data_IF_704824123299
#
_entry.id   IF_704824123299
#
_cell.length_a   1.000
_cell.length_b   1.000
_cell.length_c   1.000
_cell.angle_alpha   90.00
_cell.angle_beta   90.00
_cell.angle_gamma   90.00
#
_symmetry.space_group_name_H-M   'P 1'
#
loop_
_entity.id
_entity.type
_entity.pdbx_description
1 polymer ?
#
# COMPACT_ATOMS: atom_id res chain seq x y z
N UNK A 1 -24.86 19.12 22.65
CA UNK A 1 -24.01 20.46 21.47
C UNK A 1 -23.67 19.26 20.70
N UNK A 2 -24.19 19.24 19.11
CA UNK A 2 -23.82 18.25 18.42
C UNK A 2 -23.10 19.18 17.15
N UNK A 3 -21.91 19.44 17.21
CA UNK A 3 -21.47 20.30 16.36
C UNK A 3 -21.04 19.25 15.36
N UNK A 4 -22.31 19.89 14.16
CA UNK A 4 -21.94 19.26 13.35
C UNK A 4 -20.88 19.52 12.03
N UNK A 5 -19.80 18.58 12.64
CA UNK A 5 -18.47 18.36 11.54
C UNK A 5 -18.18 19.08 10.45
N UNK A 6 -17.60 19.94 9.87
CA UNK A 6 -17.14 20.57 8.89
C UNK A 6 -17.24 19.79 7.89
N UNK A 7 -17.90 19.46 6.19
CA UNK A 7 -17.68 18.80 5.35
C UNK A 7 -16.58 18.20 4.88
N UNK A 8 -15.72 19.00 5.28
CA UNK A 8 -14.33 18.59 4.86
C UNK A 8 -13.60 17.58 5.42
N UNK A 9 -14.12 17.66 7.09
CA UNK A 9 -13.62 16.65 8.03
C UNK A 9 -13.81 15.32 8.25
N UNK A 10 -15.17 15.38 7.05
CA UNK A 10 -15.77 13.43 7.01
C UNK A 10 -14.70 13.45 5.57
N UNK A 11 -14.50 13.97 4.79
CA UNK A 11 -13.45 13.54 3.15
C UNK A 11 -12.22 13.22 3.64
N UNK A 12 -11.29 14.00 4.73
CA UNK A 12 -10.30 13.27 5.24
C UNK A 12 -9.26 12.06 4.66
N UNK A 13 -10.92 11.05 4.71
CA UNK A 13 -10.61 9.55 4.53
C UNK A 13 -10.07 9.32 3.01
N UNK A 14 -10.30 10.08 2.25
CA UNK A 14 -9.78 10.20 0.91
C UNK A 14 -8.41 10.80 0.62
N UNK A 15 -7.75 11.41 1.96
CA UNK A 15 -6.68 11.90 1.49
C UNK A 15 -5.82 10.30 1.86
N UNK A 16 -5.98 9.49 2.48
CA UNK A 16 -5.26 8.61 3.02
C UNK A 16 -5.46 6.99 2.49
N UNK A 17 -6.62 7.27 1.37
CA UNK A 17 -6.93 6.49 0.52
C UNK A 17 -6.11 6.16 -0.89
N UNK A 18 -5.82 7.26 -1.20
CA UNK A 18 -4.80 7.52 -2.11
C UNK A 18 -3.74 6.93 -2.43
N UNK A 19 -2.47 6.70 -1.26
CA UNK A 19 -1.51 5.91 -1.04
C UNK A 19 -2.03 4.39 -1.76
N UNK A 20 -3.16 4.19 -0.55
CA UNK A 20 -3.60 2.48 -1.22
C UNK A 20 -4.23 2.01 -2.52
N UNK A 21 -4.57 2.89 -2.91
CA UNK A 21 -5.11 2.91 -4.59
C UNK A 21 -3.72 3.34 -5.39
N UNK A 22 -2.40 4.24 -4.98
CA UNK A 22 -1.46 4.28 -5.28
C UNK A 22 -0.43 2.45 -5.70
N UNK A 23 -0.39 1.89 -4.41
CA UNK A 23 -0.28 0.85 -4.44
C UNK A 23 -0.56 -0.35 -5.00
N UNK A 24 -2.15 -0.38 -4.39
CA UNK A 24 -2.72 -1.29 -5.62
C UNK A 24 -2.57 -1.07 -6.96
N UNK A 25 -2.74 -0.26 -7.72
CA UNK A 25 -2.29 0.08 -9.44
C UNK A 25 -0.51 -0.18 -9.66
N UNK A 26 -0.16 0.22 -8.83
CA UNK A 26 1.53 -0.26 -8.96
C UNK A 26 1.67 -2.00 -8.53
N UNK A 27 0.94 -2.64 -8.15
CA UNK A 27 0.30 -4.11 -7.78
C UNK A 27 0.75 -4.76 -9.23
N UNK A 28 -0.47 -4.34 -10.01
CA UNK A 28 -1.18 -4.77 -10.80
C UNK A 28 -0.23 -5.43 -11.94
N UNK A 29 1.32 -4.56 -12.58
CA UNK A 29 1.82 -4.47 -13.39
C UNK A 29 3.01 -5.59 -13.23
N UNK A 30 3.52 -5.47 -11.65
CA UNK A 30 3.97 -6.64 -11.19
C UNK A 30 3.79 -7.98 -11.33
N UNK A 31 2.27 -8.27 -10.89
CA UNK A 31 1.45 -9.39 -10.75
C UNK A 31 1.17 -10.14 -12.17
N UNK A 32 1.04 -9.14 -13.21
CA UNK A 32 0.73 -9.47 -14.51
C UNK A 32 2.36 -9.92 -15.29
N UNK A 33 3.48 -9.83 -14.58
CA UNK A 33 4.98 -9.78 -14.98
C UNK A 33 5.26 -9.19 -16.71
N UNK A 34 4.52 -7.90 -16.58
CA UNK A 34 4.06 -7.26 -17.48
C UNK A 34 5.64 -5.87 -17.78
N UNK A 35 6.27 -5.71 -16.71
CA UNK A 35 7.66 -4.72 -16.48
C UNK A 35 9.04 -5.73 -16.39
N UNK A 36 9.83 -5.65 -17.41
CA UNK A 36 11.06 -6.01 -17.84
C UNK A 36 11.59 -5.62 -16.77
N UNK A 37 13.25 -6.33 -16.17
CA UNK A 37 14.13 -5.83 -15.23
C UNK A 37 14.43 -4.21 -15.73
N UNK A 38 14.51 -3.57 -14.54
CA UNK A 38 14.83 -2.28 -14.72
C UNK A 38 15.53 -1.28 -13.20
N UNK A 39 16.12 -0.30 -13.25
CA UNK A 39 16.14 0.44 -12.71
C UNK A 39 15.28 1.44 -11.60
N UNK A 40 13.90 1.34 -12.13
CA UNK A 40 13.08 2.10 -12.01
C UNK A 40 11.63 1.70 -10.89
N UNK A 41 11.72 0.68 -11.63
CA UNK A 41 10.19 -0.08 -10.93
C UNK A 41 10.22 -1.60 -9.93
N UNK A 42 10.04 -1.97 -9.70
CA UNK A 42 9.69 -3.53 -8.68
C UNK A 42 10.90 -3.75 -7.72
N UNK A 43 11.26 -4.35 -7.13
CA UNK A 43 11.86 -4.79 -6.20
C UNK A 43 13.50 -4.99 -6.64
N UNK A 44 14.20 -3.93 -6.61
CA UNK A 44 15.70 -4.15 -7.19
C UNK A 44 16.82 -4.75 -6.36
N UNK A 45 16.94 -5.93 -6.33
CA UNK A 45 18.42 -5.94 -5.77
C UNK A 45 19.59 -6.57 -6.86
N UNK A 46 20.86 -6.35 -6.58
CA UNK A 46 21.43 -7.10 -7.84
C UNK A 46 21.39 -8.49 -8.25
N UNK A 47 20.49 -9.60 -7.33
CA UNK A 47 19.96 -10.70 -7.97
C UNK A 47 18.70 -10.53 -8.80
N UNK A 48 18.03 -9.76 -8.45
CA UNK A 48 17.05 -9.60 -9.71
C UNK A 48 17.14 -9.00 -10.58
N UNK A 49 17.86 -7.93 -11.02
CA UNK A 49 18.77 -7.07 -12.06
C UNK A 49 19.63 -7.93 -12.82
N UNK A 50 20.28 -8.95 -12.26
CA UNK A 50 21.35 -10.06 -13.12
C UNK A 50 20.30 -11.02 -13.88
N UNK A 51 18.99 -11.16 -13.39
CA UNK A 51 18.67 -12.62 -13.67
C UNK A 51 16.84 -12.08 -14.31
N UNK A 52 16.31 -12.25 -15.42
CA UNK A 52 15.36 -12.38 -15.42
C UNK A 52 13.98 -12.86 -15.27
N UNK A 53 14.40 -14.37 -14.47
CA UNK A 53 13.40 -15.54 -14.39
C UNK A 53 13.30 -14.63 -12.64
N UNK A 54 14.62 -14.71 -12.35
CA UNK A 54 14.76 -14.20 -10.88
C UNK A 54 13.55 -12.90 -10.18
N UNK A 55 13.86 -12.14 -11.64
CA UNK A 55 13.34 -10.67 -11.17
C UNK A 55 11.50 -11.03 -11.56
N UNK A 56 11.17 -11.82 -12.50
CA UNK A 56 9.81 -11.76 -12.45
C UNK A 56 9.03 -12.67 -11.19
N UNK A 57 9.93 -13.87 -10.55
CA UNK A 57 9.29 -14.65 -9.26
C UNK A 57 9.67 -13.60 -8.34
N UNK A 58 10.50 -13.25 -7.73
CA UNK A 58 10.05 -11.60 -7.00
C UNK A 58 9.44 -10.93 -6.82
N UNK A 59 9.14 -10.33 -8.21
CA UNK A 59 8.06 -9.25 -8.19
C UNK A 59 6.95 -9.24 -8.36
N UNK A 60 6.46 -10.74 -8.90
CA UNK A 60 5.16 -11.63 -8.69
C UNK A 60 4.76 -11.70 -7.14
N UNK A 61 5.95 -12.32 -6.20
CA UNK A 61 5.28 -11.87 -5.04
C UNK A 61 4.89 -10.81 -4.33
N UNK A 62 6.39 -9.76 -4.67
CA UNK A 62 5.93 -8.33 -4.14
C UNK A 62 4.89 -7.77 -4.53
N UNK A 63 4.12 -8.08 -6.12
CA UNK A 63 3.35 -7.48 -6.17
C UNK A 63 2.01 -8.20 -5.31
N UNK A 64 1.62 -9.58 -5.23
CA UNK A 64 0.81 -10.34 -4.55
C UNK A 64 0.58 -9.42 -3.29
N UNK A 65 1.86 -9.28 -2.12
CA UNK A 65 2.12 -8.94 -1.35
C UNK A 65 1.71 -6.88 -1.15
N UNK A 66 1.86 -6.40 -2.29
CA UNK A 66 1.39 -5.31 -2.13
C UNK A 66 0.12 -4.85 -2.49
N UNK A 67 -0.42 -5.91 -3.50
CA UNK A 67 -2.43 -5.77 -3.42
C UNK A 67 -2.74 -6.08 -2.39
N UNK A 68 -2.62 -7.17 -1.47
CA UNK A 68 -3.25 -7.47 -0.77
C UNK A 68 -3.14 -6.56 0.53
N UNK A 69 -1.82 -6.18 0.68
CA UNK A 69 -1.49 -5.03 2.36
C UNK A 69 -2.49 -3.82 1.41
N UNK A 70 -2.40 -3.01 0.41
CA UNK A 70 -3.35 -2.13 0.22
C UNK A 70 -4.63 -2.20 0.18
N UNK A 71 -5.37 -3.44 -0.04
CA UNK A 71 -6.38 -3.27 0.15
C UNK A 71 -6.52 -3.35 1.94
N UNK A 72 -5.94 -4.47 2.57
CA UNK A 72 -6.34 -4.48 3.61
C UNK A 72 -6.20 -3.00 4.58
N UNK A 73 -5.34 -2.00 4.03
CA UNK A 73 -5.19 -0.83 4.48
C UNK A 73 -5.86 -0.19 4.03
N UNK A 74 -6.84 -0.46 3.13
CA UNK A 74 -7.70 1.07 2.27
C UNK A 74 -8.95 0.29 3.52
N UNK A 75 -9.62 -1.12 3.69
CA UNK A 75 -10.47 -1.77 4.61
C UNK A 75 -10.51 -0.85 6.10
N UNK A 76 -9.12 -1.16 6.67
CA UNK A 76 -8.92 -0.60 7.78
C UNK A 76 -9.04 1.10 8.12
N UNK A 77 -8.54 1.68 6.86
CA UNK A 77 -8.59 2.95 6.90
C UNK A 77 -10.34 3.51 7.06
N UNK A 78 -10.79 2.66 6.15
CA UNK A 78 -12.56 2.89 5.65
C UNK A 78 -12.82 2.63 7.65
N UNK A 79 -12.70 1.74 8.29
CA UNK A 79 -13.02 1.05 9.72
C UNK A 79 -12.66 2.61 10.50
N UNK A 80 -11.48 2.72 10.23
CA UNK A 80 -11.06 3.71 12.05
C UNK A 80 -11.76 4.94 10.97
N UNK A 81 -12.55 5.58 10.33
CA UNK A 81 -12.99 6.74 9.68
C UNK A 81 -14.58 6.36 10.52
N UNK A 82 -15.07 5.28 9.95
CA UNK A 82 -16.54 5.05 10.79
C UNK A 82 -16.78 4.63 12.66
N UNK A 83 -15.47 4.71 13.61
CA UNK A 83 -15.96 4.70 14.50
C UNK A 83 -15.58 6.28 15.33
N UNK A 84 -16.07 6.41 16.51
CA UNK A 84 -16.04 7.69 17.08
C UNK A 84 -15.16 8.33 17.89
N UNK A 85 -13.82 8.23 17.04
CA UNK A 85 -12.68 8.77 17.54
C UNK A 85 -12.04 10.17 16.87
N UNK A 86 -11.13 10.89 18.25
CA UNK A 86 -10.91 12.44 17.59
C UNK A 86 -10.55 12.29 16.68
N UNK A 87 -10.33 13.40 15.43
CA UNK A 87 -9.76 13.61 13.87
C UNK A 87 -8.24 13.08 14.09
N UNK A 88 -7.38 13.67 15.01
CA UNK A 88 -5.90 13.46 15.18
C UNK A 88 -5.47 12.20 15.60
N UNK A 89 -6.69 11.46 16.25
CA UNK A 89 -6.09 9.72 16.78
C UNK A 89 -6.54 9.24 15.40
N UNK A 90 -7.68 9.63 14.67
CA UNK A 90 -7.76 8.85 13.61
C UNK A 90 -6.44 8.73 12.42
N UNK A 91 -6.07 10.33 11.90
CA UNK A 91 -5.25 10.25 11.22
C UNK A 91 -3.79 9.46 11.76
N UNK A 92 -3.22 9.87 13.02
CA UNK A 92 -2.13 8.79 13.57
C UNK A 92 -2.38 7.58 13.36
N UNK A 93 -3.23 6.99 13.60
CA UNK A 93 -3.71 5.30 13.13
C UNK A 93 -3.74 5.10 11.74
N UNK A 94 -4.28 6.02 11.01
CA UNK A 94 -4.56 5.64 9.21
C UNK A 94 -3.17 5.83 9.14
N UNK A 95 -1.95 6.43 9.71
CA UNK A 95 -1.02 6.64 9.17
C UNK A 95 0.08 5.57 9.28
N UNK A 96 0.32 4.94 10.53
CA UNK A 96 0.94 3.86 11.09
C UNK A 96 0.35 2.58 10.25
N UNK A 97 -0.75 2.47 10.33
CA UNK A 97 -1.77 1.74 9.07
C UNK A 97 -1.02 1.44 7.56
N UNK A 98 -0.97 2.82 7.06
CA UNK A 98 0.07 2.43 5.91
C UNK A 98 1.53 2.29 5.93
N UNK A 99 2.10 2.90 6.78
CA UNK A 99 3.87 2.59 7.12
C UNK A 99 3.99 1.10 7.42
N UNK A 100 2.90 0.37 8.10
CA UNK A 100 2.91 -1.31 8.50
C UNK A 100 2.50 -1.84 6.95
N UNK A 101 1.83 -1.35 6.29
CA UNK A 101 1.71 -2.11 5.61
C UNK A 101 2.29 -1.98 4.39
N UNK A 102 3.03 -1.07 4.10
CA UNK A 102 4.21 -0.67 3.04
C UNK A 102 5.30 -1.56 3.63
N UNK A 103 5.27 -2.06 5.26
CA UNK A 103 6.74 -2.94 5.32
C UNK A 103 7.16 -4.17 4.56
N UNK A 104 5.20 -4.88 4.58
CA UNK A 104 4.96 -6.28 4.46
C UNK A 104 5.40 -6.50 2.78
N UNK A 105 5.04 -6.14 1.86
CA UNK A 105 5.90 -6.18 0.35
C UNK A 105 7.20 -6.11 0.54
N UNK A 106 8.06 -5.37 0.99
CA UNK A 106 9.30 -4.95 1.35
C UNK A 106 10.35 -6.32 2.00
N UNK A 107 9.28 -6.95 3.02
CA UNK A 107 9.87 -8.20 3.53
C UNK A 107 10.13 -9.53 2.83
N UNK A 108 8.65 -9.34 1.93
CA UNK A 108 8.46 -10.41 0.98
C UNK A 108 9.28 -10.52 0.03
N UNK A 109 9.75 -9.31 -0.55
CA UNK A 109 10.51 -9.32 -1.48
C UNK A 109 12.10 -9.83 -1.08
N UNK A 110 12.66 -9.38 0.40
CA UNK A 110 13.67 -9.48 1.24
C UNK A 110 13.45 -11.14 0.94
N UNK A 111 12.82 -12.13 1.12
CA UNK A 111 12.83 -13.25 1.63
C UNK A 111 12.35 -14.38 0.16
N UNK A 112 12.22 -13.54 -0.86
CA UNK A 112 12.26 -14.33 -1.93
C UNK A 112 13.04 -14.40 -2.58
#
# INVERSE_FOLDING_TARGET
MCMNQPKWRRSMKYLFLIPCAVYFALSIPLILNRVPPNQWWGYRTPRTLADETVWYAVNHNVGWGLLVASILCAAAIWVVFSMDFGASTRSLISIGIIIVGAIVPVVVGSVS
#
